data_IF_941110624859
#
_entry.id   IF_941110624859
#
_cell.length_a   1.000
_cell.length_b   1.000
_cell.length_c   1.000
_cell.angle_alpha   90.00
_cell.angle_beta   90.00
_cell.angle_gamma   90.00
#
_symmetry.space_group_name_H-M   'P 1'
#
loop_
_entity.id
_entity.type
_entity.pdbx_description
1 polymer ?
#
# COMPACT_ATOMS: atom_id res chain seq x y z
N UNK A 1 12.38 -4.62 30.33
CA UNK A 1 13.32 -5.53 29.84
C UNK A 1 12.36 -6.86 29.91
N UNK A 2 11.56 -6.82 30.83
CA UNK A 2 10.96 -8.53 31.14
C UNK A 2 10.42 -9.21 29.83
N UNK A 3 9.74 -8.12 29.43
CA UNK A 3 8.73 -8.69 28.19
C UNK A 3 9.82 -9.71 27.57
N UNK A 4 11.09 -9.17 26.81
CA UNK A 4 12.25 -9.59 25.96
C UNK A 4 12.63 -11.19 26.80
N UNK A 5 12.67 -11.51 27.96
CA UNK A 5 13.10 -12.84 28.27
C UNK A 5 12.15 -13.69 28.73
N UNK A 6 11.05 -13.08 29.33
CA UNK A 6 9.93 -13.64 30.01
C UNK A 6 8.68 -14.40 28.96
N UNK A 7 8.99 -13.44 27.43
CA UNK A 7 7.76 -13.94 26.77
C UNK A 7 7.93 -15.18 25.71
N UNK A 8 7.41 -15.98 25.34
CA UNK A 8 7.86 -16.92 24.85
C UNK A 8 7.70 -16.67 23.22
N UNK A 9 8.89 -16.92 22.45
CA UNK A 9 9.47 -16.24 21.32
C UNK A 9 8.03 -16.92 20.42
N UNK A 10 7.75 -18.23 20.51
CA UNK A 10 7.22 -18.70 19.48
C UNK A 10 5.55 -18.26 19.12
N UNK A 11 4.97 -17.14 20.08
CA UNK A 11 4.20 -16.15 19.94
C UNK A 11 3.93 -14.87 19.46
N UNK A 12 5.38 -14.50 20.19
CA UNK A 12 5.93 -12.83 20.10
C UNK A 12 6.96 -12.49 19.82
N UNK A 13 8.02 -13.20 18.49
CA UNK A 13 9.27 -12.99 18.46
C UNK A 13 8.71 -11.82 17.45
N UNK A 14 8.05 -12.24 16.51
CA UNK A 14 7.78 -10.46 15.44
C UNK A 14 8.03 -9.12 16.54
N UNK A 15 6.70 -9.11 17.42
CA UNK A 15 6.79 -8.13 18.71
C UNK A 15 8.14 -7.90 19.08
N UNK A 16 8.44 -8.63 19.56
CA UNK A 16 9.77 -8.59 20.32
C UNK A 16 11.56 -7.99 19.32
N UNK A 17 10.97 -8.56 17.98
CA UNK A 17 12.06 -8.06 16.94
C UNK A 17 11.97 -6.29 17.09
N UNK A 18 10.56 -6.62 16.81
CA UNK A 18 10.23 -5.11 16.32
C UNK A 18 10.20 -4.15 17.37
N UNK A 19 10.30 -4.20 18.76
CA UNK A 19 10.44 -4.07 19.84
C UNK A 19 12.18 -3.46 20.36
N UNK A 20 13.06 -4.56 19.84
CA UNK A 20 14.53 -4.47 19.64
C UNK A 20 14.65 -3.59 18.68
N UNK A 21 14.01 -3.25 17.38
CA UNK A 21 14.42 -1.94 16.55
C UNK A 21 13.99 -0.86 16.82
N UNK A 22 12.63 -0.56 17.66
CA UNK A 22 12.19 0.49 18.22
C UNK A 22 12.59 1.45 19.17
N UNK A 23 13.50 0.63 20.18
CA UNK A 23 14.33 0.22 21.31
C UNK A 23 15.88 1.22 21.17
N UNK A 24 16.46 0.41 19.94
CA UNK A 24 17.71 1.02 19.54
C UNK A 24 17.28 2.17 18.42
N UNK A 25 16.42 1.91 17.61
CA UNK A 25 16.26 2.81 16.54
C UNK A 25 15.30 4.36 16.87
N UNK A 26 15.01 4.07 17.97
CA UNK A 26 13.55 5.52 18.07
C UNK A 26 12.74 5.19 17.19
N UNK A 27 12.42 4.27 15.95
CA UNK A 27 11.43 4.17 15.08
C UNK A 27 10.05 4.68 15.45
N UNK A 28 9.41 4.96 14.41
CA UNK A 28 7.91 5.24 14.18
C UNK A 28 6.93 4.21 13.44
N UNK A 29 6.08 4.09 13.69
CA UNK A 29 4.98 2.72 13.02
C UNK A 29 5.44 2.70 11.82
N UNK A 30 5.38 3.79 10.98
CA UNK A 30 5.97 4.59 9.68
C UNK A 30 7.21 3.85 8.73
N UNK A 31 8.05 4.03 9.53
CA UNK A 31 9.57 3.46 9.79
C UNK A 31 9.74 1.58 9.77
N UNK A 32 9.14 1.27 10.49
CA UNK A 32 8.93 -0.36 11.11
C UNK A 32 8.26 -0.86 9.66
N UNK A 33 6.89 0.04 9.47
CA UNK A 33 5.95 -0.67 7.96
C UNK A 33 7.12 -0.80 7.00
N UNK A 34 7.46 0.11 6.67
CA UNK A 34 8.53 0.54 5.24
C UNK A 34 9.85 0.12 5.09
N UNK A 35 10.26 -0.35 6.12
CA UNK A 35 11.36 -0.91 6.21
C UNK A 35 11.84 -2.17 5.85
N UNK A 36 12.62 -2.39 4.52
CA UNK A 36 13.43 -3.31 3.79
C UNK A 36 14.71 -4.00 3.79
N UNK A 37 14.33 -5.21 3.48
CA UNK A 37 15.79 -6.02 3.54
C UNK A 37 16.91 -5.09 3.10
N UNK A 38 17.02 -4.27 2.33
CA UNK A 38 18.06 -3.53 1.22
C UNK A 38 18.51 -2.80 2.77
N UNK A 39 17.69 -2.58 3.75
CA UNK A 39 18.40 -1.69 4.78
C UNK A 39 18.68 -1.99 5.96
N UNK A 40 19.18 -3.51 5.51
CA UNK A 40 19.81 -4.12 6.86
C UNK A 40 20.82 -4.68 6.28
N UNK A 41 22.05 -4.67 6.95
CA UNK A 41 23.32 -4.67 7.24
C UNK A 41 23.51 -5.79 7.74
N UNK A 42 24.01 -6.89 8.33
CA UNK A 42 24.30 -8.08 9.07
C UNK A 42 26.15 -8.10 8.85
N UNK A 43 25.95 -7.83 10.38
CA UNK A 43 27.84 -7.96 10.37
C UNK A 43 28.10 -8.91 11.36
N UNK A 44 29.17 -9.59 11.50
CA UNK A 44 29.41 -11.01 12.46
C UNK A 44 28.85 -10.62 13.85
N UNK A 45 28.94 -9.59 14.48
CA UNK A 45 28.60 -8.98 15.90
C UNK A 45 27.75 -7.62 15.86
N UNK A 46 27.35 -7.20 14.81
CA UNK A 46 26.44 -6.11 15.04
C UNK A 46 24.93 -6.03 13.51
N UNK A 47 24.00 -5.86 13.80
CA UNK A 47 23.26 -5.74 12.84
C UNK A 47 23.11 -4.07 12.50
N UNK A 48 23.61 -3.57 11.60
CA UNK A 48 23.47 -1.87 11.19
C UNK A 48 22.06 -1.33 10.43
N UNK A 49 21.44 -0.78 10.68
CA UNK A 49 20.15 -0.63 9.92
C UNK A 49 20.21 0.92 9.57
N UNK A 50 19.71 1.37 8.11
CA UNK A 50 20.15 2.53 7.85
C UNK A 50 18.11 2.93 7.54
N UNK A 51 17.47 4.17 8.00
CA UNK A 51 16.32 4.43 8.06
C UNK A 51 16.74 5.76 6.60
N UNK A 52 16.05 5.07 5.08
CA UNK A 52 16.29 5.86 3.94
C UNK A 52 15.35 7.16 4.08
N UNK A 53 13.80 7.10 4.84
CA UNK A 53 13.22 8.55 4.71
C UNK A 53 12.33 8.60 5.94
N UNK A 54 12.16 9.42 6.78
CA UNK A 54 11.29 9.88 8.04
C UNK A 54 10.67 10.73 7.61
N UNK A 55 9.15 11.26 7.98
CA UNK A 55 8.62 12.34 7.87
C UNK A 55 9.31 13.65 7.40
N UNK A 56 10.66 13.98 8.18
CA UNK A 56 11.42 14.74 8.42
C UNK A 56 12.47 15.25 7.52
N UNK A 57 12.73 13.76 6.36
CA UNK A 57 13.99 13.73 5.56
C UNK A 57 15.22 13.60 5.66
N UNK A 58 15.29 13.57 7.00
CA UNK A 58 16.44 12.73 7.63
C UNK A 58 17.06 11.16 7.64
N UNK A 59 18.10 11.23 6.95
CA UNK A 59 18.35 9.86 6.89
C UNK A 59 19.19 9.71 8.66
N UNK A 60 18.95 8.11 9.27
CA UNK A 60 19.70 8.37 10.61
C UNK A 60 20.17 6.82 10.01
N UNK A 61 21.18 5.74 10.54
CA UNK A 61 21.81 4.44 10.78
C UNK A 61 22.07 4.72 12.62
N UNK A 62 21.36 3.00 12.88
CA UNK A 62 21.67 2.76 13.96
C UNK A 62 22.00 1.35 14.48
N UNK A 63 22.68 0.59 15.23
CA UNK A 63 23.23 -0.37 15.32
C UNK A 63 22.24 -1.35 16.38
N UNK A 64 22.17 -2.76 16.23
CA UNK A 64 21.93 -3.72 17.07
C UNK A 64 22.85 -4.37 17.68
N UNK A 65 23.01 -4.32 18.96
CA UNK A 65 24.07 -4.83 19.34
C UNK A 65 23.41 -6.63 19.93
N UNK A 66 24.71 -7.53 20.30
CA UNK A 66 24.60 -8.47 21.39
C UNK A 66 23.20 -8.14 22.73
N UNK A 67 23.42 -6.83 22.72
CA UNK A 67 21.97 -6.70 24.33
C UNK A 67 20.46 -7.18 23.98
N UNK A 68 20.34 -7.40 25.30
CA UNK A 68 18.93 -8.04 25.43
C UNK A 68 18.95 -9.01 24.08
N UNK A 69 19.63 -10.10 23.90
CA UNK A 69 19.42 -10.88 22.73
C UNK A 69 18.88 -10.45 21.44
N UNK A 70 19.14 -9.32 21.26
CA UNK A 70 19.15 -8.43 20.30
C UNK A 70 19.46 -9.34 18.45
N UNK A 71 20.11 -9.71 18.63
CA UNK A 71 21.16 -10.25 17.27
C UNK A 71 20.16 -11.93 17.52
N UNK A 72 20.29 -12.48 18.34
CA UNK A 72 19.89 -13.99 18.20
C UNK A 72 17.89 -14.03 18.06
N UNK A 73 17.50 -13.37 18.23
CA UNK A 73 15.77 -12.90 17.89
C UNK A 73 15.89 -12.37 16.70
N UNK A 74 16.45 -11.37 16.07
CA UNK A 74 16.92 -11.04 14.60
C UNK A 74 17.17 -12.01 13.77
N UNK A 75 18.37 -13.07 13.84
CA UNK A 75 18.48 -14.13 13.55
C UNK A 75 17.30 -15.21 13.18
N UNK A 76 16.87 -15.65 14.35
CA UNK A 76 15.42 -16.18 14.34
C UNK A 76 14.22 -15.81 13.81
N UNK A 77 13.94 -14.60 13.29
CA UNK A 77 12.78 -13.85 12.64
C UNK A 77 13.37 -13.77 11.65
N UNK A 78 14.55 -13.76 11.38
CA UNK A 78 14.82 -14.08 9.53
C UNK A 78 15.10 -15.34 9.05
N UNK A 79 15.26 -16.27 9.89
CA UNK A 79 14.89 -17.45 9.18
C UNK A 79 13.62 -18.32 9.47
N UNK A 80 12.58 -17.44 10.18
CA UNK A 80 11.10 -18.14 9.78
C UNK A 80 10.32 -17.16 9.05
N UNK A 81 11.01 -15.54 8.79
CA UNK A 81 10.20 -15.13 7.63
C UNK A 81 10.38 -15.93 6.19
N UNK A 82 8.89 -15.49 5.62
CA UNK A 82 8.89 -16.46 3.96
C UNK A 82 9.30 -15.08 3.39
N UNK A 83 10.50 -16.22 2.74
CA UNK A 83 11.41 -15.80 1.50
C UNK A 83 10.15 -15.08 0.42
N UNK A 84 9.45 -16.04 0.06
CA UNK A 84 8.39 -15.66 -0.98
C UNK A 84 7.28 -14.48 -0.87
N UNK A 85 7.88 -13.50 -0.59
CA UNK A 85 6.66 -12.66 -0.55
C UNK A 85 6.47 -11.58 -1.57
N UNK A 86 5.65 -11.02 -2.04
CA UNK A 86 5.71 -10.26 -3.24
C UNK A 86 5.83 -8.69 -2.90
N UNK A 87 6.84 -8.67 -2.38
CA UNK A 87 7.33 -7.50 -1.35
C UNK A 87 8.56 -7.50 -0.65
N UNK A 88 9.66 -6.29 -0.72
CA UNK A 88 11.02 -6.47 0.11
C UNK A 88 10.99 -6.28 1.64
N UNK A 89 9.79 -6.45 2.19
CA UNK A 89 9.62 -5.54 3.55
C UNK A 89 10.46 -6.14 4.66
N UNK A 90 10.75 -5.84 5.62
CA UNK A 90 11.50 -6.74 6.34
C UNK A 90 10.39 -7.35 7.23
N UNK A 91 9.54 -6.33 8.08
CA UNK A 91 8.61 -6.78 8.85
C UNK A 91 7.31 -7.27 7.97
N UNK A 92 6.75 -8.08 7.92
CA UNK A 92 5.38 -9.26 7.23
C UNK A 92 5.05 -9.16 8.42
N UNK A 93 3.69 -8.20 8.33
CA UNK A 93 2.48 -8.20 8.76
C UNK A 93 1.51 -9.09 8.52
N UNK A 94 1.21 -9.82 8.96
CA UNK A 94 -0.57 -10.57 8.78
C UNK A 94 -1.60 -9.64 8.58
N UNK A 95 -2.07 -9.69 7.41
CA UNK A 95 -3.76 -9.18 7.15
C UNK A 95 -4.46 -9.77 8.18
N UNK A 96 -5.45 -9.14 8.61
CA UNK A 96 -6.39 -10.01 9.82
C UNK A 96 -6.84 -10.96 8.77
N UNK A 97 -7.60 -12.16 9.02
CA UNK A 97 -8.26 -12.80 8.32
C UNK A 97 -9.73 -12.44 7.81
N UNK A 98 -10.23 -11.13 8.51
CA UNK A 98 -11.50 -10.57 7.98
C UNK A 98 -10.92 -9.93 6.78
N UNK A 99 -9.71 -9.27 6.48
CA UNK A 99 -9.65 -8.31 5.64
C UNK A 99 -9.36 -9.17 4.47
N UNK A 100 -8.69 -10.28 4.54
CA UNK A 100 -8.83 -11.24 3.52
C UNK A 100 -9.78 -11.91 3.00
N UNK A 101 -10.62 -12.45 4.01
CA UNK A 101 -11.92 -13.05 3.46
C UNK A 101 -13.06 -11.71 2.48
N UNK A 102 -12.71 -10.29 2.82
CA UNK A 102 -13.65 -9.69 2.53
C UNK A 102 -12.51 -9.17 0.64
N UNK A 103 -11.28 -9.37 0.76
CA UNK A 103 -10.74 -9.06 -0.38
C UNK A 103 -11.00 -10.13 -1.57
N UNK A 104 -10.84 -11.46 -0.82
CA UNK A 104 -11.53 -12.56 -1.58
C UNK A 104 -13.08 -12.61 -2.15
N UNK A 105 -13.86 -11.47 -1.83
CA UNK A 105 -15.29 -11.23 -2.78
C UNK A 105 -16.19 -11.79 -1.00
N UNK A 106 -15.70 -12.08 0.19
CA UNK A 106 -16.80 -12.44 1.35
C UNK A 106 -17.57 -11.81 1.53
N UNK A 107 -18.38 -12.10 2.00
CA UNK A 107 -19.69 -11.37 2.05
C UNK A 107 -19.83 -10.44 3.78
N UNK A 108 -21.34 -9.83 4.15
CA UNK A 108 -21.09 -9.55 5.17
C UNK A 108 -21.34 -10.49 6.36
N UNK A 109 -22.43 -11.40 6.09
CA UNK A 109 -22.67 -12.40 6.71
C UNK A 109 -21.58 -13.95 7.04
N UNK A 110 -20.06 -13.58 6.08
CA UNK A 110 -19.35 -14.33 5.83
C UNK A 110 -18.13 -13.80 7.32
N UNK A 111 -18.32 -12.49 7.08
CA UNK A 111 -17.38 -12.16 7.96
C UNK A 111 -18.03 -11.81 9.40
N UNK A 112 -19.05 -11.66 9.65
CA UNK A 112 -19.70 -11.37 10.72
C UNK A 112 -19.48 -13.33 11.58
N UNK A 113 -19.71 -14.28 10.65
CA UNK A 113 -19.98 -15.71 11.22
C UNK A 113 -17.97 -15.97 11.50
N UNK A 114 -16.52 -15.09 10.99
CA UNK A 114 -15.53 -15.10 11.14
C UNK A 114 -15.26 -14.84 12.48
N UNK A 115 -15.71 -13.36 12.30
CA UNK A 115 -15.40 -12.18 13.49
C UNK A 115 -15.94 -12.74 14.86
N UNK A 116 -17.08 -13.50 14.76
CA UNK A 116 -18.27 -13.83 15.82
C UNK A 116 -18.78 -11.88 16.30
N UNK A 117 -19.09 -11.66 15.57
CA UNK A 117 -19.29 -9.63 15.41
C UNK A 117 -21.09 -10.00 15.52
N UNK A 118 -21.74 -9.59 16.42
CA UNK A 118 -23.53 -8.86 16.06
C UNK A 118 -23.85 -8.07 15.35
N UNK A 119 -22.80 -6.91 15.60
CA UNK A 119 -22.93 -6.11 15.08
C UNK A 119 -22.41 -6.20 13.49
N UNK A 120 -23.08 -5.80 12.24
CA UNK A 120 -23.04 -5.19 11.23
C UNK A 120 -21.85 -3.98 11.04
N UNK A 121 -22.15 -3.30 11.70
CA UNK A 121 -21.11 -1.90 12.16
C UNK A 121 -19.59 -2.38 12.02
N UNK A 122 -19.23 -3.21 12.93
CA UNK A 122 -17.95 -3.25 13.33
C UNK A 122 -17.61 -4.61 12.19
N UNK A 123 -18.13 -5.08 11.26
CA UNK A 123 -18.32 -5.97 9.78
C UNK A 123 -17.73 -4.63 8.84
N UNK A 124 -18.36 -3.99 8.64
CA UNK A 124 -18.72 -2.88 7.23
C UNK A 124 -17.25 -2.27 7.30
N UNK A 125 -16.93 -1.88 8.98
CA UNK A 125 -15.02 -1.21 8.80
C UNK A 125 -14.11 -1.86 7.23
N UNK A 126 -14.32 -3.25 7.60
CA UNK A 126 -13.11 -3.91 6.71
C UNK A 126 -13.62 -4.02 5.16
N UNK A 127 -15.41 -3.71 5.16
CA UNK A 127 -15.44 -3.96 3.32
C UNK A 127 -15.38 -2.61 2.87
N UNK A 128 -15.12 -1.30 3.69
CA UNK A 128 -15.09 0.22 3.65
C UNK A 128 -13.52 0.50 3.18
N UNK A 129 -12.58 -0.52 3.91
CA UNK A 129 -11.39 -0.18 3.71
C UNK A 129 -10.31 -1.12 2.32
N UNK A 130 -11.72 -2.46 2.11
CA UNK A 130 -10.77 -2.79 1.14
C UNK A 130 -10.86 -2.55 -0.30
N UNK A 131 -9.19 -2.46 -0.59
CA UNK A 131 -8.83 -1.77 -1.86
C UNK A 131 -9.14 -2.68 -3.49
N UNK A 132 -9.80 -3.57 -2.91
CA UNK A 132 -10.54 -4.48 -3.88
C UNK A 132 -12.01 -3.94 -4.18
N UNK A 133 -12.81 -4.33 -3.29
CA UNK A 133 -14.11 -3.72 -3.30
C UNK A 133 -14.37 -2.29 -3.93
N UNK A 134 -13.47 -1.46 -3.59
CA UNK A 134 -13.28 -0.28 -4.26
C UNK A 134 -12.78 -0.06 -6.03
N UNK A 135 -11.95 -0.62 -5.81
CA UNK A 135 -11.26 -1.35 -7.53
C UNK A 135 -13.31 -1.85 -8.17
N UNK A 136 -13.78 -3.09 -7.65
CA UNK A 136 -14.65 -3.50 -7.96
C UNK A 136 -15.91 -2.22 -8.60
N UNK A 137 -16.33 -2.06 -7.59
CA UNK A 137 -17.01 -0.56 -7.35
C UNK A 137 -17.13 -0.44 -8.56
N UNK A 138 -15.59 1.11 -8.37
CA UNK A 138 -15.22 1.45 -9.80
C UNK A 138 -15.65 0.59 -11.21
N UNK A 139 -15.33 -0.06 -11.25
CA UNK A 139 -15.19 -0.98 -12.47
C UNK A 139 -16.78 -1.20 -12.89
N UNK A 140 -17.39 -2.00 -12.03
CA UNK A 140 -19.03 -1.78 -11.84
C UNK A 140 -19.37 -0.39 -12.65
N UNK A 141 -19.40 0.63 -12.29
CA UNK A 141 -19.78 2.33 -12.51
C UNK A 141 -19.28 2.49 -13.75
N UNK A 142 -17.86 1.77 -14.11
CA UNK A 142 -17.43 2.39 -15.30
C UNK A 142 -17.91 1.36 -16.62
N UNK A 143 -18.46 0.10 -16.42
CA UNK A 143 -18.90 -0.76 -17.16
C UNK A 143 -20.49 -0.70 -17.89
N UNK A 144 -21.11 0.25 -16.83
CA UNK A 144 -22.50 0.71 -17.09
C UNK A 144 -22.67 1.60 -18.81
N UNK A 145 -21.78 1.77 -19.45
CA UNK A 145 -21.75 2.61 -20.57
C UNK A 145 -21.60 1.60 -22.23
N UNK A 146 -22.14 0.21 -22.54
CA UNK A 146 -22.12 -0.54 -23.29
C UNK A 146 -22.79 -1.88 -23.32
N UNK A 147 -24.11 -1.53 -22.93
CA UNK A 147 -25.06 -2.82 -23.72
C UNK A 147 -26.88 -1.19 -23.94
N UNK A 148 -26.45 -1.08 -24.76
CA UNK A 148 -28.89 -1.03 -24.96
C UNK A 148 -27.95 -0.84 -26.73
N UNK A 149 -29.16 -1.30 -27.58
CA UNK A 149 -29.61 -1.01 -28.88
C UNK A 149 -30.62 -0.47 -28.95
N UNK A 150 -30.80 1.06 -29.57
CA UNK A 150 -32.33 1.53 -29.92
C UNK A 150 -33.00 1.72 -29.00
N UNK A 151 -33.17 3.23 -28.52
CA UNK A 151 -34.11 3.69 -29.07
C UNK A 151 -34.05 5.49 -29.21
N UNK A 152 -33.90 6.40 -30.19
CA UNK A 152 -33.25 7.45 -30.63
C UNK A 152 -33.98 8.55 -30.16
N UNK A 153 -33.74 9.21 -29.15
CA UNK A 153 -34.21 10.53 -28.77
C UNK A 153 -33.43 11.08 -27.35
N UNK A 154 -31.79 11.72 -27.54
CA UNK A 154 -32.18 12.70 -26.95
C UNK A 154 -30.80 13.57 -27.17
N UNK A 155 -30.82 14.66 -27.24
CA UNK A 155 -30.64 15.73 -28.01
C UNK A 155 -29.30 16.12 -28.48
N UNK A 156 -28.12 15.45 -27.72
CA UNK A 156 -26.43 16.16 -27.88
C UNK A 156 -25.96 14.52 -28.29
N UNK A 157 -25.50 14.57 -29.55
CA UNK A 157 -24.65 13.37 -30.00
C UNK A 157 -23.38 14.38 -31.07
N UNK A 158 -22.14 14.01 -30.28
CA UNK A 158 -20.78 13.78 -31.08
C UNK A 158 -20.38 12.83 -30.81
N UNK A 159 -20.48 11.77 -31.91
CA UNK A 159 -19.87 10.19 -31.94
C UNK A 159 -18.42 10.08 -32.54
N UNK A 160 -17.78 9.53 -31.70
CA UNK A 160 -16.19 9.08 -31.80
C UNK A 160 -16.23 8.00 -31.12
N UNK A 161 -16.72 6.77 -31.77
CA UNK A 161 -16.23 5.35 -31.27
C UNK A 161 -14.91 4.25 -31.45
N UNK A 162 -14.31 4.42 -30.84
CA UNK A 162 -12.65 3.71 -30.52
C UNK A 162 -12.78 2.79 -29.73
N UNK A 163 -13.14 1.46 -29.69
CA UNK A 163 -12.57 0.46 -28.94
C UNK A 163 -11.52 0.55 -28.44
N UNK A 164 -10.92 -0.09 -27.35
CA UNK A 164 -9.31 -0.10 -27.22
C UNK A 164 -9.11 -0.36 -25.57
N UNK A 165 -8.82 -2.13 -25.41
CA UNK A 165 -8.55 -2.54 -24.63
C UNK A 165 -7.53 -1.48 -23.93
N UNK A 166 -7.97 -1.78 -22.60
CA UNK A 166 -6.49 -1.42 -21.74
C UNK A 166 -6.38 -2.61 -20.84
N UNK A 167 -4.66 -2.56 -21.83
CA UNK A 167 -3.23 -3.39 -21.16
C UNK A 167 -2.78 -2.13 -20.52
N UNK A 168 -1.72 -2.80 -19.32
CA UNK A 168 -1.09 -2.06 -18.40
C UNK A 168 -0.09 -1.60 -18.87
N UNK A 169 -0.09 0.28 -19.06
CA UNK A 169 0.54 1.24 -20.04
C UNK A 169 1.67 2.12 -18.66
N UNK A 170 2.82 1.80 -19.30
CA UNK A 170 4.39 2.33 -18.00
C UNK A 170 4.13 4.34 -18.21
N UNK A 171 4.31 4.80 -17.70
CA UNK A 171 4.31 6.39 -16.95
C UNK A 171 4.83 7.03 -18.50
N UNK A 172 6.18 6.47 -19.81
CA UNK A 172 6.14 6.92 -20.72
C UNK A 172 5.28 7.16 -21.99
N UNK A 173 4.33 6.03 -21.93
CA UNK A 173 3.32 6.48 -23.01
C UNK A 173 1.73 7.21 -22.87
N UNK A 174 1.77 7.27 -21.16
CA UNK A 174 0.64 8.34 -21.08
C UNK A 174 1.00 9.80 -21.53
N UNK A 175 2.18 9.85 -21.73
CA UNK A 175 2.76 11.65 -22.24
C UNK A 175 2.82 11.70 -23.89
N UNK A 176 2.52 10.19 -24.14
CA UNK A 176 2.14 10.44 -25.88
C UNK A 176 0.66 10.08 -26.11
N UNK A 177 -0.17 9.89 -25.14
CA UNK A 177 -1.57 9.73 -25.39
C UNK A 177 -2.12 11.42 -25.09
N UNK A 178 -1.55 11.90 -24.35
CA UNK A 178 -2.43 13.68 -23.90
C UNK A 178 -1.82 14.47 -25.31
N UNK A 179 -0.80 14.12 -25.95
CA UNK A 179 -0.76 15.08 -27.43
C UNK A 179 -1.86 14.93 -28.31
N UNK A 180 -2.69 13.72 -28.18
CA UNK A 180 -3.67 13.21 -29.69
C UNK A 180 -5.08 13.70 -28.84
N UNK A 181 -5.46 14.87 -27.93
CA UNK A 181 -6.55 15.33 -27.33
C UNK A 181 -6.85 16.63 -27.40
N UNK A 182 -7.62 16.86 -28.70
CA UNK A 182 -8.36 17.75 -28.93
C UNK A 182 -9.43 18.16 -28.30
N UNK A 183 -9.64 19.11 -27.76
CA UNK A 183 -11.22 19.77 -26.71
C UNK A 183 -11.12 19.23 -25.75
N UNK A 184 -10.06 18.59 -24.69
CA UNK A 184 -10.31 18.88 -23.14
C UNK A 184 -8.98 20.10 -22.36
N UNK A 185 -10.10 20.69 -21.75
CA UNK A 185 -9.84 21.77 -21.00
C UNK A 185 -9.47 21.58 -19.47
N UNK A 186 -8.12 21.10 -19.41
CA UNK A 186 -7.28 20.25 -17.88
C UNK A 186 -6.90 21.48 -16.66
N UNK A 187 -7.58 21.79 -16.14
CA UNK A 187 -7.65 22.92 -15.05
C UNK A 187 -6.87 22.37 -13.98
N UNK A 188 -5.56 22.82 -14.05
CA UNK A 188 -4.52 22.34 -12.63
C UNK A 188 -4.67 23.54 -11.38
N UNK A 189 -5.12 23.44 -10.39
CA UNK A 189 -5.12 23.98 -9.32
C UNK A 189 -4.28 23.65 -8.37
N UNK A 190 -2.78 24.66 -8.31
CA UNK A 190 -1.65 24.39 -7.81
C UNK A 190 -1.65 25.64 -6.64
N UNK A 191 -1.26 25.36 -5.40
CA UNK A 191 -1.58 26.39 -4.54
C UNK A 191 -0.28 27.47 -4.82
N UNK A 192 -0.90 28.48 -4.97
CA UNK A 192 -0.42 29.76 -5.77
C UNK A 192 1.04 30.23 -5.21
N UNK A 193 2.07 29.95 -6.07
CA UNK A 193 3.52 30.85 -6.12
C UNK A 193 3.70 30.93 -7.50
N UNK A 194 3.95 32.14 -8.05
CA UNK A 194 4.39 32.98 -9.50
C UNK A 194 3.47 32.17 -10.43
N UNK A 195 2.75 32.77 -11.42
CA UNK A 195 2.16 32.64 -12.40
C UNK A 195 2.84 33.14 -13.50
N UNK A 196 3.44 32.53 -14.62
CA UNK A 196 4.04 32.98 -16.28
C UNK A 196 2.76 31.98 -16.71
N UNK A 197 2.10 32.52 -17.72
CA UNK A 197 1.63 32.60 -18.69
C UNK A 197 2.37 32.53 -20.14
N UNK A 198 2.59 30.90 -20.11
CA UNK A 198 3.38 31.28 -21.78
C UNK A 198 2.34 30.72 -22.59
N UNK A 199 1.84 31.88 -23.73
CA UNK A 199 0.80 31.46 -24.80
C UNK A 199 1.83 30.80 -26.12
N UNK A 200 1.54 29.75 -26.52
CA UNK A 200 2.35 29.20 -27.48
C UNK A 200 0.73 29.34 -28.68
N UNK A 201 1.04 30.89 -29.37
CA UNK A 201 0.18 30.89 -30.40
C UNK A 201 0.81 30.04 -31.92
N UNK A 202 0.01 29.16 -32.90
CA UNK A 202 1.21 28.29 -33.56
C UNK A 202 0.97 29.78 -35.23
N UNK A 203 2.06 29.96 -35.40
CA UNK A 203 2.60 29.52 -36.53
C UNK A 203 4.34 29.99 -36.77
#
# INVERSE_FOLDING_TARGET
>A
MKFLNDASNESYLFMKVALIFALNGAMRGEELRSLTLNDIEENESVIVVTLRNTKTKKKRVFTITSEANGIELYLKYRKLKPQNTGHSRFFVCYRSSATMLVDNGGTIPDLKRLGGWASTSSAERYIGESIQNKIQTSKKIFRGSNQQEVSKNCPWQHSSSSSSNIMDVSLNEFSKSIKNISNCTFNFYGNKNKVRSVNSRNK
#
